data_IF_753729851457
#
_entry.id   IF_753729851457
#
_cell.length_a   1.000
_cell.length_b   1.000
_cell.length_c   1.000
_cell.angle_alpha   90.00
_cell.angle_beta   90.00
_cell.angle_gamma   90.00
#
_symmetry.space_group_name_H-M   'P 1'
#
loop_
_entity.id
_entity.type
_entity.pdbx_description
1 polymer ?
#
# COMPACT_ATOMS: atom_id res chain seq x y z
N UNK A 1 12.03 6.32 26.89
CA UNK A 1 11.82 5.83 25.59
C UNK A 1 10.98 6.37 24.47
N UNK A 2 11.56 7.13 23.55
CA UNK A 2 10.21 8.03 22.68
C UNK A 2 9.63 7.00 21.40
N UNK A 3 8.44 6.45 21.84
CA UNK A 3 7.68 5.21 20.96
C UNK A 3 6.84 6.80 20.03
N UNK A 4 6.99 7.68 19.48
CA UNK A 4 6.94 8.49 18.74
C UNK A 4 7.32 9.08 17.32
N UNK A 5 7.74 8.03 16.85
CA UNK A 5 8.61 8.48 15.33
C UNK A 5 8.13 7.07 14.13
N UNK A 6 7.62 6.15 14.58
CA UNK A 6 7.01 5.05 13.83
C UNK A 6 5.62 6.04 13.15
N UNK A 7 5.97 6.95 12.61
CA UNK A 7 4.59 7.35 12.04
C UNK A 7 4.81 6.50 10.89
N UNK A 8 3.66 5.94 10.28
CA UNK A 8 3.75 5.48 8.79
C UNK A 8 4.41 6.48 7.60
N UNK A 9 5.43 5.53 7.54
CA UNK A 9 6.83 6.64 6.66
C UNK A 9 5.90 6.45 4.77
N UNK A 10 4.87 6.36 5.01
CA UNK A 10 4.31 6.50 3.84
C UNK A 10 5.24 7.53 2.82
N UNK A 11 5.62 7.54 1.79
CA UNK A 11 6.32 8.27 0.97
C UNK A 11 5.97 9.58 0.69
N UNK A 12 6.76 10.15 0.73
CA UNK A 12 6.58 12.08 0.31
C UNK A 12 6.30 12.02 -1.23
N UNK A 13 5.58 10.76 -1.63
CA UNK A 13 5.13 10.56 -3.38
C UNK A 13 3.57 10.98 -3.58
N UNK A 14 3.54 12.28 -4.01
CA UNK A 14 2.06 12.76 -4.30
C UNK A 14 1.94 12.22 -5.78
N UNK A 15 0.50 11.03 -5.79
CA UNK A 15 0.11 10.50 -6.88
C UNK A 15 -0.72 11.07 -8.00
N UNK A 16 -0.61 11.46 -9.02
CA UNK A 16 -1.73 12.29 -9.38
C UNK A 16 -2.13 11.57 -11.30
N UNK A 17 -1.97 10.15 -11.25
CA UNK A 17 -2.85 9.73 -11.79
C UNK A 17 -2.54 8.02 -11.71
N UNK A 18 -3.74 7.63 -12.74
CA UNK A 18 -4.20 5.88 -12.01
C UNK A 18 -3.03 5.11 -12.71
N UNK A 19 -2.57 5.81 -13.74
CA UNK A 19 -1.26 4.92 -14.00
C UNK A 19 -0.29 4.54 -13.13
N UNK A 20 0.34 5.88 -12.04
CA UNK A 20 1.65 6.07 -11.16
C UNK A 20 0.88 5.43 -10.27
N UNK A 21 -0.39 5.25 -9.77
CA UNK A 21 -1.03 4.36 -8.69
C UNK A 21 -0.78 2.97 -9.31
N UNK A 22 -1.05 2.48 -10.20
CA UNK A 22 -0.32 1.13 -11.03
C UNK A 22 1.03 0.61 -10.96
N UNK A 23 1.75 1.54 -11.02
CA UNK A 23 3.13 1.48 -11.50
C UNK A 23 3.56 1.26 -10.08
N UNK A 24 3.09 2.03 -8.70
CA UNK A 24 4.26 1.65 -7.71
C UNK A 24 3.14 0.44 -6.54
N UNK A 25 1.77 0.11 -6.62
CA UNK A 25 1.81 -0.77 -6.39
C UNK A 25 2.36 -2.27 -6.75
N UNK A 26 3.01 -1.90 -8.29
CA UNK A 26 3.70 -3.52 -8.77
C UNK A 26 4.99 -3.42 -8.19
N UNK A 27 5.92 -1.76 -8.32
CA UNK A 27 6.96 -1.63 -7.05
C UNK A 27 6.73 -1.53 -5.93
N UNK A 28 5.79 -1.81 -5.31
CA UNK A 28 5.90 -2.49 -3.93
C UNK A 28 5.71 -3.91 -3.59
N UNK A 29 5.38 -4.43 -4.72
CA UNK A 29 5.24 -5.95 -5.46
C UNK A 29 6.91 -6.78 -5.23
N UNK A 30 7.63 -5.70 -5.81
CA UNK A 30 9.04 -5.93 -6.50
C UNK A 30 9.61 -5.96 -5.06
N UNK A 31 9.59 -4.93 -4.64
CA UNK A 31 10.14 -4.41 -2.93
C UNK A 31 10.20 -5.57 -2.11
N UNK A 32 9.07 -5.83 -1.57
CA UNK A 32 8.88 -7.17 -0.85
C UNK A 32 9.25 -8.37 -1.52
N UNK A 33 9.25 -8.73 -2.88
CA UNK A 33 9.67 -9.99 -3.35
C UNK A 33 8.65 -10.91 -3.35
N UNK A 34 7.34 -10.55 -3.20
CA UNK A 34 5.93 -11.14 -3.37
C UNK A 34 5.38 -10.93 -4.55
N UNK A 35 4.50 -12.03 -4.56
CA UNK A 35 3.16 -11.56 -5.20
C UNK A 35 1.91 -10.92 -4.43
N UNK A 36 0.93 -10.98 -5.37
CA UNK A 36 -0.03 -9.87 -4.61
C UNK A 36 -0.51 -10.63 -3.68
N UNK A 37 -1.00 -11.82 -4.12
CA UNK A 37 -1.70 -12.96 -3.63
C UNK A 37 -0.96 -13.82 -2.19
N UNK A 38 0.22 -13.84 -2.57
CA UNK A 38 1.30 -14.20 -1.11
C UNK A 38 1.14 -13.10 0.03
N UNK A 39 0.91 -11.46 -0.75
CA UNK A 39 0.93 -10.66 0.15
C UNK A 39 0.07 -10.55 1.10
N UNK A 40 -1.40 -10.42 -0.20
CA UNK A 40 -2.58 -10.62 0.62
C UNK A 40 -2.78 -11.35 1.87
N UNK A 41 -2.47 -12.48 1.32
CA UNK A 41 -2.48 -14.33 2.33
C UNK A 41 -1.51 -13.47 3.86
N UNK A 42 -0.19 -13.22 3.50
CA UNK A 42 0.29 -12.86 4.64
C UNK A 42 -0.61 -11.30 5.74
N UNK A 43 -0.79 -10.32 5.03
CA UNK A 43 -1.46 -9.71 5.61
C UNK A 43 -2.58 -9.83 6.41
N UNK A 44 -3.57 -11.03 6.05
CA UNK A 44 -4.52 -11.36 6.70
C UNK A 44 -4.32 -12.63 7.91
N UNK A 45 -3.11 -12.83 7.51
CA UNK A 45 -2.59 -13.94 8.69
C UNK A 45 -1.69 -13.35 9.71
N UNK A 46 -1.20 -11.97 9.59
CA UNK A 46 -0.51 -10.93 10.36
C UNK A 46 0.68 -11.64 10.29
N UNK A 47 1.57 -11.96 9.17
CA UNK A 47 2.71 -12.77 9.03
C UNK A 47 3.78 -11.37 8.36
N UNK A 48 3.04 -9.76 8.45
CA UNK A 48 4.19 -9.37 7.51
C UNK A 48 4.77 -8.70 8.87
N UNK A 49 6.56 -8.96 8.38
CA UNK A 49 7.72 -8.32 9.46
C UNK A 49 7.37 -6.43 9.08
N UNK A 50 7.91 -5.73 9.84
CA UNK A 50 7.74 -4.37 9.31
C UNK A 50 8.04 -3.54 7.94
N UNK A 51 8.64 -3.48 7.70
CA UNK A 51 8.65 -4.07 6.11
C UNK A 51 7.76 -3.63 5.35
N UNK A 52 7.19 -5.04 5.19
CA UNK A 52 6.15 -5.24 4.42
C UNK A 52 4.41 -4.84 5.19
N UNK A 53 4.58 -4.93 6.59
CA UNK A 53 3.57 -3.87 7.35
C UNK A 53 3.65 -2.41 6.59
N UNK A 54 4.70 -1.69 6.38
CA UNK A 54 4.81 0.06 5.97
C UNK A 54 4.16 -0.48 4.54
N UNK A 55 4.61 -1.19 3.75
CA UNK A 55 4.41 -1.63 2.35
C UNK A 55 2.84 -2.08 2.32
N UNK A 56 2.00 -2.75 3.46
CA UNK A 56 0.52 -3.17 3.55
C UNK A 56 -0.09 -1.82 3.65
N UNK A 57 -0.16 -1.00 4.38
CA UNK A 57 -0.57 0.57 4.60
C UNK A 57 -0.27 1.14 3.49
N UNK A 58 0.66 1.33 2.60
CA UNK A 58 1.02 2.44 1.14
C UNK A 58 0.17 1.52 0.57
N UNK A 59 -0.49 0.11 -0.07
CA UNK A 59 -0.61 -0.27 -0.61
C UNK A 59 -2.16 -0.49 -0.77
N UNK A 60 -3.05 -0.30 0.78
CA UNK A 60 -4.28 0.17 1.05
C UNK A 60 -4.95 1.34 0.44
N UNK A 61 -3.61 2.35 0.64
CA UNK A 61 -3.90 4.06 0.39
C UNK A 61 -4.13 3.93 -1.25
N UNK A 62 -3.14 3.02 -2.00
CA UNK A 62 -3.19 2.99 -3.43
C UNK A 62 -5.01 2.52 -4.09
N UNK A 63 -5.20 1.31 -2.95
CA UNK A 63 -5.87 0.61 -3.45
C UNK A 63 -7.07 1.74 -3.13
N UNK A 64 -7.25 2.41 -2.06
CA UNK A 64 -8.16 2.96 -2.60
C UNK A 64 -8.16 4.38 -3.24
N UNK A 65 -7.16 4.82 -3.80
CA UNK A 65 -6.92 5.98 -4.78
C UNK A 65 -7.35 5.45 -6.09
N UNK A 66 -7.25 3.98 -6.69
CA UNK A 66 -7.70 3.32 -7.76
C UNK A 66 -9.06 3.39 -7.93
N UNK A 67 -9.84 3.31 -6.59
CA UNK A 67 -11.23 3.09 -6.48
C UNK A 67 -12.20 4.30 -6.83
N UNK A 68 -11.30 5.25 -5.90
CA UNK A 68 -11.74 6.87 -6.37
C UNK A 68 -11.86 6.63 -7.96
N UNK A 69 -10.21 6.74 -8.78
CA UNK A 69 -10.46 7.44 -9.83
C UNK A 69 -11.39 5.94 -10.59
N UNK A 70 -11.33 5.11 -10.78
CA UNK A 70 -12.07 4.11 -11.23
C UNK A 70 -13.76 4.59 -10.82
N UNK A 71 -13.89 5.25 -10.25
CA UNK A 71 -15.23 5.83 -10.25
C UNK A 71 -16.01 5.07 -9.13
N UNK A 72 -15.83 3.42 -8.64
CA UNK A 72 -16.51 2.69 -8.03
C UNK A 72 -16.80 3.06 -6.52
N UNK A 73 -16.31 3.84 -6.01
CA UNK A 73 -17.07 4.63 -4.70
C UNK A 73 -18.07 6.07 -4.88
N UNK A 74 -19.31 5.68 -4.94
CA UNK A 74 -20.25 6.53 -4.91
C UNK A 74 -20.30 6.80 -3.67
N UNK A 75 -19.38 8.27 -2.99
CA UNK A 75 -19.23 8.78 -1.94
C UNK A 75 -21.42 9.08 -1.78
N UNK A 76 -21.97 8.17 -0.99
CA UNK A 76 -23.20 8.14 -0.38
C UNK A 76 -22.61 8.43 1.46
#
# INVERSE_FOLDING_TARGET
MDIAEDRLCLPDRVYNSLEEVLERKEEILREVRMTREEFDWRADNYQLGPKETNAYFEMEILDRFEELYRGERTFE
#
